data_IF_606562774685
#
_entry.id   IF_606562774685
#
_cell.length_a   1.000
_cell.length_b   1.000
_cell.length_c   1.000
_cell.angle_alpha   90.00
_cell.angle_beta   90.00
_cell.angle_gamma   90.00
#
_symmetry.space_group_name_H-M   'P 1'
#
loop_
_entity.id
_entity.type
_entity.pdbx_description
1 polymer ?
#
# COMPACT_ATOMS: atom_id res chain seq x y z
N UNK A 1 17.79 6.47 -3.69
CA UNK A 1 16.83 6.20 -3.35
C UNK A 1 16.10 5.61 -2.05
N UNK A 2 15.94 6.77 -1.08
CA UNK A 2 15.31 5.99 -0.19
C UNK A 2 13.92 5.32 0.20
N UNK A 3 13.99 4.09 0.38
CA UNK A 3 12.33 3.70 0.68
C UNK A 3 11.41 4.46 0.41
N UNK A 4 10.26 4.97 0.30
CA UNK A 4 9.09 5.52 0.60
C UNK A 4 8.38 5.21 1.86
N UNK A 5 8.95 3.79 2.33
CA UNK A 5 8.50 3.30 3.52
C UNK A 5 8.70 4.65 4.77
N UNK A 6 9.96 5.78 4.45
CA UNK A 6 10.15 6.47 5.95
C UNK A 6 9.51 7.29 5.48
N UNK A 7 8.70 8.26 4.72
CA UNK A 7 7.99 8.93 4.89
C UNK A 7 6.26 8.66 5.11
N UNK A 8 6.41 9.01 6.61
CA UNK A 8 4.75 8.90 7.55
C UNK A 8 4.44 10.02 6.87
N UNK A 9 3.61 9.84 6.10
CA UNK A 9 2.42 11.06 5.53
C UNK A 9 1.75 10.94 6.96
N UNK A 10 1.89 12.47 7.30
CA UNK A 10 0.86 12.72 8.74
C UNK A 10 -0.49 11.97 8.14
N UNK A 11 -0.84 11.60 9.50
CA UNK A 11 -2.06 10.91 8.81
C UNK A 11 -3.30 11.99 9.60
N UNK A 12 -3.66 12.17 8.20
CA UNK A 12 -5.00 13.52 8.50
C UNK A 12 -5.80 12.61 8.60
N UNK A 13 -6.35 12.51 10.01
CA UNK A 13 -7.18 11.27 10.61
C UNK A 13 -8.77 11.44 9.93
N UNK A 14 -9.36 10.30 9.47
CA UNK A 14 -10.55 9.74 8.97
C UNK A 14 -11.24 10.82 10.53
N UNK A 15 -11.29 11.96 11.13
CA UNK A 15 -12.10 11.65 12.14
C UNK A 15 -13.84 11.69 12.10
N UNK A 16 -14.46 11.35 10.95
CA UNK A 16 -15.74 10.84 10.85
C UNK A 16 -15.92 10.34 9.70
N UNK A 17 -15.78 8.25 10.26
CA UNK A 17 -16.34 7.73 9.33
C UNK A 17 -17.71 7.71 8.95
N UNK A 18 -18.47 8.29 9.96
CA UNK A 18 -20.08 8.61 9.97
C UNK A 18 -20.28 9.65 8.52
N UNK A 19 -19.65 10.31 8.19
CA UNK A 19 -19.92 10.96 7.18
C UNK A 19 -19.03 10.72 5.29
N UNK A 20 -18.39 9.53 5.78
CA UNK A 20 -18.02 9.06 4.37
C UNK A 20 -18.82 8.38 3.70
N UNK A 21 -18.87 8.73 2.65
CA UNK A 21 -20.44 7.98 1.89
C UNK A 21 -18.94 7.13 0.32
N UNK A 22 -18.61 7.17 0.41
CA UNK A 22 -17.45 6.66 -1.35
C UNK A 22 -16.26 6.20 -0.53
N UNK A 23 -15.89 5.15 -1.39
CA UNK A 23 -14.26 4.90 -0.79
C UNK A 23 -13.52 5.22 -2.40
N UNK A 24 -12.17 5.95 -2.09
CA UNK A 24 -11.79 6.92 -3.05
C UNK A 24 -10.47 5.78 -3.40
N UNK A 25 -10.01 5.49 -4.91
CA UNK A 25 -9.25 5.02 -5.45
C UNK A 25 -8.37 5.98 -6.31
N UNK A 26 -6.94 6.72 -6.08
CA UNK A 26 -6.28 7.76 -6.23
C UNK A 26 -4.81 6.92 -7.07
N UNK A 27 -4.93 7.16 -8.64
CA UNK A 27 -4.20 6.07 -9.38
C UNK A 27 -3.37 7.44 -9.95
N UNK A 28 -1.97 7.14 -10.10
CA UNK A 28 -0.90 8.35 -10.15
C UNK A 28 0.49 7.47 -10.64
N UNK A 29 0.68 7.68 -11.34
CA UNK A 29 1.85 7.41 -12.59
C UNK A 29 3.04 8.80 -12.80
N UNK A 30 4.01 8.51 -13.00
CA UNK A 30 5.36 9.92 -13.30
C UNK A 30 5.88 9.69 -14.62
N UNK A 31 6.46 9.78 -15.41
CA UNK A 31 7.60 9.46 -16.69
C UNK A 31 9.24 9.41 -15.83
N UNK A 32 9.24 10.27 -14.66
CA UNK A 32 10.96 10.44 -14.30
C UNK A 32 11.27 9.24 -13.75
N UNK A 33 10.19 8.45 -13.03
CA UNK A 33 10.74 6.90 -12.37
C UNK A 33 9.93 5.72 -13.78
N UNK A 34 10.93 5.52 -14.53
CA UNK A 34 10.11 4.29 -15.36
C UNK A 34 9.61 3.23 -14.40
N UNK A 35 8.57 2.68 -14.73
CA UNK A 35 7.30 1.72 -13.96
C UNK A 35 7.29 1.96 -13.19
N UNK A 36 6.97 3.42 -12.72
CA UNK A 36 6.21 3.98 -11.16
C UNK A 36 4.54 3.83 -11.88
N UNK A 37 4.37 3.09 -10.84
CA UNK A 37 2.50 3.30 -10.58
C UNK A 37 2.12 3.92 -8.98
N UNK A 38 1.74 4.49 -8.31
CA UNK A 38 0.89 4.44 -7.19
C UNK A 38 -1.32 4.12 -7.17
N UNK A 39 -0.62 4.14 -5.91
CA UNK A 39 -2.70 4.08 -6.05
C UNK A 39 -2.53 4.44 -3.90
N UNK A 40 -3.51 5.05 -4.14
CA UNK A 40 -4.19 5.66 -2.46
C UNK A 40 -5.44 5.78 -2.25
N UNK A 41 -5.82 4.62 -1.53
CA UNK A 41 -7.20 4.57 -1.11
C UNK A 41 -7.18 5.16 0.01
N UNK A 42 -8.21 5.89 -0.04
CA UNK A 42 -9.35 6.37 0.69
C UNK A 42 -10.88 6.48 1.24
N UNK A 43 -11.35 6.81 2.22
CA UNK A 43 -12.84 7.62 2.37
C UNK A 43 -12.96 8.60 1.69
N UNK A 44 -13.76 9.25 1.67
CA UNK A 44 -14.59 10.29 0.70
C UNK A 44 -15.95 10.68 0.95
N UNK A 45 -16.14 11.89 1.19
CA UNK A 45 -17.22 12.34 1.52
C UNK A 45 -18.48 12.72 0.44
N UNK A 46 -17.46 12.96 -0.92
CA UNK A 46 -18.50 13.56 -2.04
C UNK A 46 -17.14 13.07 -3.20
N UNK A 47 -17.41 12.92 -4.35
CA UNK A 47 -17.04 12.43 -5.28
C UNK A 47 -16.78 14.21 -6.20
N UNK A 48 -15.35 14.28 -5.65
CA UNK A 48 -14.50 15.27 -6.11
C UNK A 48 -12.92 15.06 -7.35
N UNK A 49 -13.60 14.28 -8.32
CA UNK A 49 -11.94 13.35 -9.32
C UNK A 49 -11.07 14.69 -9.46
N UNK A 50 -11.53 16.26 -9.58
CA UNK A 50 -10.57 17.19 -10.21
C UNK A 50 -9.59 17.23 -8.82
N UNK A 51 -10.32 17.97 -7.65
CA UNK A 51 -9.48 18.17 -6.81
C UNK A 51 -8.77 16.98 -5.72
N UNK A 52 -9.46 15.53 -5.89
CA UNK A 52 -9.01 14.48 -5.44
C UNK A 52 -7.26 14.34 -6.66
N UNK A 53 -7.54 14.36 -7.57
CA UNK A 53 -6.52 13.91 -8.40
C UNK A 53 -4.96 14.91 -7.85
N UNK A 54 -5.61 15.92 -7.92
CA UNK A 54 -4.44 17.36 -7.95
C UNK A 54 -4.07 17.67 -6.30
N UNK A 55 -5.08 17.29 -5.24
CA UNK A 55 -4.29 17.16 -3.91
C UNK A 55 -3.03 15.82 -4.06
N UNK A 56 -3.41 14.66 -4.76
CA UNK A 56 -2.67 13.45 -4.62
C UNK A 56 -1.59 13.68 -5.30
N UNK A 57 -1.91 14.63 -6.70
CA UNK A 57 -0.44 14.88 -7.44
C UNK A 57 0.48 15.80 -6.52
N UNK A 58 -0.04 16.41 -5.94
CA UNK A 58 0.84 17.52 -4.89
C UNK A 58 1.53 17.21 -3.68
N UNK A 59 0.98 15.69 -3.15
CA UNK A 59 2.20 15.10 -2.26
C UNK A 59 3.06 14.19 -2.96
N UNK A 60 2.58 13.53 -3.98
CA UNK A 60 3.57 13.36 -5.14
C UNK A 60 4.87 14.03 -5.45
N UNK A 61 4.40 15.46 -6.08
CA UNK A 61 5.33 16.57 -6.48
C UNK A 61 6.39 16.76 -5.34
N UNK A 62 5.43 17.41 -4.24
CA UNK A 62 6.17 17.89 -3.10
C UNK A 62 7.01 17.12 -2.21
N UNK A 63 6.24 15.97 -1.66
CA UNK A 63 6.98 15.00 -0.58
C UNK A 63 7.80 14.34 -1.19
N UNK A 64 7.26 13.51 -2.22
CA UNK A 64 7.78 12.05 -3.23
C UNK A 64 9.36 12.78 -4.19
N UNK A 65 9.36 14.39 -4.17
CA UNK A 65 10.11 15.05 -4.80
C UNK A 65 9.97 14.18 -6.96
N UNK A 66 8.75 14.03 -6.83
CA UNK A 66 8.26 13.75 -8.42
C UNK A 66 7.99 14.85 -8.68
N UNK A 67 8.37 14.18 -10.71
CA UNK A 67 7.69 15.28 -11.39
C UNK A 67 7.20 14.58 -12.61
N UNK A 68 6.23 15.75 -12.94
CA UNK A 68 5.36 15.22 -14.22
C UNK A 68 4.31 14.45 -13.86
N UNK A 69 3.89 14.40 -12.81
CA UNK A 69 3.30 12.98 -11.82
C UNK A 69 1.56 13.35 -12.83
N UNK A 70 0.75 12.49 -13.02
CA UNK A 70 -0.33 12.40 -13.43
C UNK A 70 -1.26 11.37 -12.15
N UNK A 71 -2.30 12.10 -12.46
CA UNK A 71 -3.21 11.07 -11.16
C UNK A 71 -4.47 11.17 -11.50
N UNK A 72 -5.33 10.16 -11.42
CA UNK A 72 -6.70 10.29 -11.76
C UNK A 72 -7.50 9.28 -10.64
N UNK A 73 -8.60 10.25 -10.00
CA UNK A 73 -9.38 9.48 -8.95
C UNK A 73 -10.54 8.94 -9.62
N UNK A 74 -10.92 7.93 -8.98
CA UNK A 74 -11.76 6.52 -9.17
C UNK A 74 -13.15 6.61 -7.48
N UNK A 75 -14.23 6.27 -7.99
CA UNK A 75 -14.89 6.05 -6.60
C UNK A 75 -15.55 4.60 -7.08
N UNK A 76 -15.60 4.07 -5.53
CA UNK A 76 -16.64 2.76 -5.39
C UNK A 76 -18.21 3.42 -5.27
N UNK A 77 -18.97 2.51 -5.52
CA UNK A 77 -20.54 2.82 -5.07
C UNK A 77 -20.70 3.78 -3.64
N UNK A 78 -21.39 4.50 -3.63
CA UNK A 78 -21.98 4.78 -2.14
C UNK A 78 -22.45 3.95 -1.27
N UNK A 79 -21.96 3.64 -0.21
CA UNK A 79 -22.64 2.99 0.73
C UNK A 79 -21.75 1.68 0.97
N UNK A 80 -20.98 1.07 -0.42
CA UNK A 80 -20.69 -0.10 -0.31
C UNK A 80 -19.09 0.46 0.16
N UNK A 81 -19.18 -1.16 1.14
CA UNK A 81 -17.83 -1.56 1.64
C UNK A 81 -17.05 -1.60 0.91
N UNK A 82 -15.28 -1.32 0.75
CA UNK A 82 -14.43 -1.21 -0.06
C UNK A 82 -14.61 -1.33 -1.44
N UNK A 83 -15.39 -0.57 -2.21
CA UNK A 83 -16.14 -0.01 -3.74
C UNK A 83 -15.21 0.65 -4.26
N UNK A 84 -13.78 0.55 -3.96
CA UNK A 84 -12.64 0.81 -4.60
C UNK A 84 -11.86 -0.14 -4.99
N UNK A 85 -12.24 -1.33 -4.69
CA UNK A 85 -11.22 -2.23 -4.33
C UNK A 85 -10.56 -2.92 -5.86
N UNK A 86 -11.81 -2.34 -6.50
CA UNK A 86 -11.97 -3.47 -8.30
C UNK A 86 -10.37 -2.21 -9.39
N UNK A 87 -10.16 -1.35 -8.08
CA UNK A 87 -9.07 -0.64 -9.01
C UNK A 87 -8.06 -0.76 -8.47
N UNK A 88 -7.28 -1.25 -9.54
CA UNK A 88 -5.51 -2.29 -9.29
C UNK A 88 -4.64 -1.23 -10.06
N UNK A 89 -3.86 -1.12 -9.60
CA UNK A 89 -2.34 -0.66 -10.49
C UNK A 89 -1.92 -1.86 -11.59
N UNK A 90 -1.69 -1.18 -13.17
CA UNK A 90 -1.20 -2.11 -13.89
C UNK A 90 0.33 -2.24 -13.90
N UNK A 91 0.84 -3.40 -14.12
CA UNK A 91 1.85 -3.76 -14.32
C UNK A 91 2.71 -2.74 -15.79
N UNK A 92 3.68 -2.29 -15.55
CA UNK A 92 4.42 -1.61 -16.89
C UNK A 92 4.17 -2.60 -18.25
N UNK A 93 4.42 -1.80 -19.54
CA UNK A 93 4.45 -2.91 -20.64
C UNK A 93 5.47 -3.81 -20.77
N UNK A 94 7.17 -3.23 -20.08
CA UNK A 94 8.14 -3.85 -20.81
C UNK A 94 9.06 -4.00 -19.33
N UNK A 95 8.90 -4.71 -18.79
CA UNK A 95 10.02 -5.36 -17.38
C UNK A 95 11.63 -6.30 -18.04
N UNK A 96 12.73 -5.14 -18.23
CA UNK A 96 13.51 -4.98 -18.83
C UNK A 96 14.70 -5.35 -17.78
N UNK A 97 14.05 -5.83 -16.66
CA UNK A 97 15.61 -6.31 -16.05
C UNK A 97 15.24 -7.77 -15.29
N UNK A 98 16.42 -8.71 -15.01
CA UNK A 98 15.72 -9.87 -14.01
C UNK A 98 16.09 -10.20 -13.22
N UNK A 99 15.29 -8.83 -12.12
CA UNK A 99 14.72 -8.11 -10.76
C UNK A 99 13.21 -8.02 -11.04
N UNK A 100 12.90 -8.88 -10.04
CA UNK A 100 11.29 -8.72 -10.00
C UNK A 100 10.58 -7.59 -9.54
N UNK A 101 9.41 -7.28 -10.30
CA UNK A 101 8.67 -5.99 -9.83
C UNK A 101 8.12 -6.43 -8.78
N UNK A 102 7.78 -5.52 -7.58
CA UNK A 102 6.89 -5.99 -6.64
C UNK A 102 5.34 -5.30 -6.61
N UNK A 103 4.58 -5.49 -6.11
CA UNK A 103 3.66 -4.17 -5.24
C UNK A 103 4.73 -3.92 -3.85
N UNK A 104 4.67 -3.05 -3.81
CA UNK A 104 5.26 -1.90 -2.06
C UNK A 104 3.96 -1.40 -1.68
N UNK A 105 3.95 -1.13 -0.59
CA UNK A 105 3.12 0.08 0.86
C UNK A 105 2.32 -0.78 1.60
N UNK A 106 1.52 -0.41 2.38
CA UNK A 106 0.73 -0.87 3.45
C UNK A 106 -0.87 -0.02 3.46
N UNK A 107 -1.95 -1.05 3.83
CA UNK A 107 -3.05 -1.05 4.10
C UNK A 107 -3.24 -1.37 5.05
N UNK A 108 -3.89 -0.40 6.17
CA UNK A 108 -4.47 -0.26 7.49
C UNK A 108 -6.36 -0.83 6.96
N UNK A 109 -6.81 -1.73 7.34
CA UNK A 109 -8.01 -2.55 6.89
C UNK A 109 -8.98 -1.27 8.19
N UNK A 110 -8.47 -1.38 9.19
CA UNK A 110 -9.52 -0.96 10.32
C UNK A 110 -9.94 0.87 10.04
N UNK A 111 -9.19 1.83 9.10
CA UNK A 111 -9.67 2.73 8.87
C UNK A 111 -9.26 3.02 7.05
N UNK A 112 -9.61 1.58 6.83
CA UNK A 112 -9.74 1.46 5.55
C UNK A 112 -8.64 2.70 4.28
N UNK A 113 -7.59 3.04 4.69
CA UNK A 113 -6.49 3.62 4.43
C UNK A 113 -5.78 2.86 4.00
N UNK A 114 -4.64 3.18 2.92
CA UNK A 114 -3.79 2.91 1.85
C UNK A 114 -3.00 3.41 0.90
N UNK A 115 -1.81 3.08 0.82
CA UNK A 115 -1.17 3.19 -0.31
C UNK A 115 -0.25 1.88 -0.99
N UNK A 116 -0.43 1.86 -2.13
CA UNK A 116 0.65 0.60 -2.95
C UNK A 116 0.86 1.23 -4.06
N UNK A 117 2.43 1.07 -4.52
CA UNK A 117 3.07 1.03 -5.57
C UNK A 117 3.43 -0.24 -5.91
N UNK A 118 3.94 0.07 -7.70
CA UNK A 118 4.50 -1.36 -8.39
C UNK A 118 5.86 -0.61 -8.44
N UNK A 119 7.21 -1.27 -8.22
CA UNK A 119 8.53 -0.80 -8.48
C UNK A 119 8.96 -2.22 -8.47
N UNK A 120 9.83 -1.89 -9.32
CA UNK A 120 11.36 -2.66 -9.46
C UNK A 120 12.14 -3.10 -8.27
N UNK A 121 12.32 -4.16 -7.60
CA UNK A 121 13.27 -4.47 -6.81
C UNK A 121 14.82 -4.37 -7.04
N UNK A 122 15.10 -4.67 -5.73
CA UNK A 122 17.24 -4.32 -5.80
C UNK A 122 17.49 -5.19 -6.20
N UNK A 123 18.73 -5.39 -7.04
CA UNK A 123 19.16 -6.65 -7.17
C UNK A 123 19.37 -7.86 -6.64
N UNK A 124 19.77 -7.91 -5.09
CA UNK A 124 19.47 -9.18 -4.39
C UNK A 124 18.66 -9.26 -3.70
N UNK A 125 17.12 -8.99 -4.00
CA UNK A 125 16.07 -9.27 -3.56
C UNK A 125 14.86 -9.67 -4.70
N UNK A 126 14.91 -11.34 -4.90
CA UNK A 126 14.01 -12.08 -5.64
C UNK A 126 13.04 -12.83 -5.36
N UNK A 127 12.41 -11.95 -4.09
CA UNK A 127 11.06 -12.31 -3.53
C UNK A 127 10.24 -11.33 -3.64
N UNK A 128 8.88 -11.39 -3.86
CA UNK A 128 7.86 -10.45 -3.45
C UNK A 128 7.42 -10.93 -2.25
N UNK A 129 6.66 -10.12 -1.35
CA UNK A 129 6.30 -11.00 0.13
C UNK A 129 4.91 -9.73 0.64
N UNK A 130 3.68 -10.16 1.17
CA UNK A 130 3.49 -10.02 1.63
C UNK A 130 3.35 -9.98 3.32
N UNK A 131 3.08 -8.72 4.37
CA UNK A 131 3.14 -9.06 6.12
C UNK A 131 1.39 -8.91 6.28
N UNK A 132 0.72 -9.49 7.06
CA UNK A 132 -0.50 -9.32 7.65
C UNK A 132 0.01 -9.18 9.34
N UNK A 133 0.01 -7.97 9.47
CA UNK A 133 0.23 -7.63 10.97
C UNK A 133 -0.61 -6.87 11.96
N UNK A 134 -0.89 -7.31 13.20
CA UNK A 134 -1.68 -6.65 14.13
C UNK A 134 -0.55 -6.09 15.12
N UNK A 135 -0.76 -4.75 15.91
CA UNK A 135 -0.28 -3.96 16.60
C UNK A 135 -1.02 -4.19 17.96
N UNK A 136 -0.85 -4.36 19.55
CA UNK A 136 -1.33 -4.31 20.22
C UNK A 136 -0.62 -2.69 21.05
N UNK A 137 -1.13 -1.62 21.07
CA UNK A 137 -1.22 -0.82 22.38
C UNK A 137 -2.39 -0.04 23.08
N UNK A 138 -1.84 -0.09 24.21
CA UNK A 138 -2.84 0.58 25.36
C UNK A 138 -4.42 0.22 25.20
N UNK A 139 -4.46 -1.51 25.04
CA UNK A 139 -5.73 -1.79 24.55
C UNK A 139 -6.06 -1.76 23.34
N UNK A 140 -5.51 -1.17 22.54
CA UNK A 140 -6.22 -1.24 21.27
C UNK A 140 -5.49 -2.18 20.23
N UNK A 141 -6.21 -2.78 18.85
CA UNK A 141 -5.39 -3.71 18.25
C UNK A 141 -5.54 -3.03 16.95
N UNK A 142 -4.39 -2.99 16.22
CA UNK A 142 -4.75 -2.27 14.61
C UNK A 142 -3.62 -3.27 14.05
N UNK A 143 -4.57 -3.56 13.12
CA UNK A 143 -4.57 -4.65 11.95
C UNK A 143 -3.88 -3.46 11.05
N UNK A 144 -2.72 -4.12 9.88
CA UNK A 144 -2.24 -3.56 9.01
C UNK A 144 -1.24 -5.06 7.81
N UNK A 145 -1.86 -4.70 6.62
CA UNK A 145 -1.06 -5.39 5.46
C UNK A 145 0.44 -4.89 5.05
N UNK A 146 1.24 -5.22 4.52
CA UNK A 146 2.56 -5.00 4.23
C UNK A 146 2.61 -5.46 3.22
N UNK A 147 3.43 -5.01 1.74
CA UNK A 147 3.45 -4.67 0.87
C UNK A 147 5.01 -4.99 0.27
N UNK A 148 5.89 -5.72 0.18
CA UNK A 148 7.51 -5.38 -0.25
C UNK A 148 8.36 -6.49 -0.62
N UNK A 149 9.60 -6.22 -1.54
CA UNK A 149 10.96 -6.77 -2.01
C UNK A 149 11.76 -7.66 -1.09
N UNK A 150 12.07 -8.98 -0.61
CA UNK A 150 12.55 -9.34 -0.03
C UNK A 150 13.54 -10.76 -0.73
N UNK A 151 14.95 -10.74 0.01
CA UNK A 151 16.17 -11.16 -0.44
C UNK A 151 15.96 -13.01 -0.46
N UNK A 152 15.46 -13.28 0.40
CA UNK A 152 15.48 -14.28 0.75
C UNK A 152 13.68 -14.79 1.48
N UNK A 153 12.95 -16.04 0.63
CA UNK A 153 11.60 -16.48 1.71
C UNK A 153 11.79 -17.07 2.65
N UNK A 154 11.61 -16.10 3.90
CA UNK A 154 12.06 -16.63 5.13
C UNK A 154 11.45 -16.22 6.22
N UNK A 155 11.02 -16.63 7.33
CA UNK A 155 10.16 -15.67 8.27
C UNK A 155 11.29 -14.99 8.94
N UNK A 156 12.66 -14.34 8.94
CA UNK A 156 13.53 -13.59 9.03
C UNK A 156 12.53 -12.25 8.85
N UNK A 157 12.00 -12.10 7.79
CA UNK A 157 11.59 -10.71 7.56
C UNK A 157 10.41 -10.43 8.32
N UNK A 158 9.24 -11.01 8.60
CA UNK A 158 8.47 -10.81 9.48
C UNK A 158 9.15 -10.68 11.24
N UNK A 159 10.34 -10.97 11.50
CA UNK A 159 10.56 -10.76 12.82
C UNK A 159 11.59 -9.45 12.68
N UNK A 160 11.94 -9.38 12.06
CA UNK A 160 12.30 -7.58 11.30
C UNK A 160 11.52 -6.76 11.31
N UNK A 161 10.64 -6.90 10.65
CA UNK A 161 9.14 -6.09 11.05
C UNK A 161 8.88 -5.74 12.36
N UNK A 162 8.43 -6.60 13.06
CA UNK A 162 7.77 -6.66 14.74
C UNK A 162 9.10 -6.18 15.09
N UNK A 163 10.38 -6.20 15.44
CA UNK A 163 11.29 -5.73 15.88
C UNK A 163 11.70 -4.06 15.76
N UNK A 164 11.17 -3.85 14.47
CA UNK A 164 11.48 -2.32 13.83
C UNK A 164 10.28 -1.92 14.74
N UNK A 165 9.00 -2.10 14.70
CA UNK A 165 7.90 -1.41 15.53
C UNK A 165 8.02 -1.40 17.04
N UNK A 166 8.48 -2.82 17.35
CA UNK A 166 7.81 -2.89 18.76
C UNK A 166 9.32 -1.86 19.40
N UNK A 167 10.53 -1.56 18.62
CA UNK A 167 11.60 -0.62 19.22
C UNK A 167 10.84 0.46 19.62
N UNK A 168 10.13 1.08 18.55
CA UNK A 168 9.56 2.15 18.39
C UNK A 168 8.44 2.61 19.79
N UNK A 169 7.63 1.39 20.09
CA UNK A 169 6.52 1.31 20.80
C UNK A 169 6.72 1.02 22.60
N UNK A 170 6.60 2.00 23.03
CA UNK A 170 7.18 1.60 24.58
C UNK A 170 6.74 0.70 24.99
N UNK A 171 5.41 0.11 24.81
CA UNK A 171 5.11 -0.69 25.33
C UNK A 171 3.95 -1.77 24.13
N UNK A 172 4.46 -1.86 22.87
CA UNK A 172 3.07 -2.32 22.08
C UNK A 172 3.92 -3.21 21.58
N UNK A 173 3.36 -4.73 21.85
CA UNK A 173 3.47 -6.21 21.02
C UNK A 173 2.77 -5.87 19.52
N UNK A 174 4.01 -6.63 19.02
CA UNK A 174 3.44 -6.78 17.11
C UNK A 174 3.43 -7.81 16.74
N UNK A 175 3.13 -8.87 15.77
CA UNK A 175 2.77 -10.22 15.61
C UNK A 175 2.51 -9.63 13.97
N UNK A 176 3.27 -10.17 13.38
CA UNK A 176 3.21 -10.67 11.73
C UNK A 176 3.23 -11.93 10.69
N UNK A 177 2.49 -12.63 10.27
CA UNK A 177 2.43 -13.28 9.36
C UNK A 177 2.99 -12.77 8.04
N UNK A 178 4.30 -14.03 7.75
CA UNK A 178 4.36 -13.21 6.36
C UNK A 178 3.89 -14.53 5.19
N UNK A 179 3.73 -13.68 4.19
CA UNK A 179 3.82 -14.63 2.69
C UNK A 179 4.54 -14.52 1.56
N UNK A 180 5.11 -15.49 1.44
CA UNK A 180 6.15 -14.75 -0.04
C UNK A 180 5.64 -15.85 -1.57
N UNK A 181 5.90 -14.92 -2.61
CA UNK A 181 5.73 -15.30 -3.94
C UNK A 181 7.22 -15.99 -4.45
N UNK A 182 6.85 -16.20 -5.75
CA UNK A 182 7.43 -17.62 -6.64
C UNK A 182 9.26 -16.29 -6.54
N UNK A 183 9.92 -17.24 -6.56
CA UNK A 183 11.34 -16.54 -7.05
C UNK A 183 11.66 -15.95 -8.33
N UNK A 184 12.02 -14.57 -8.36
CA UNK A 184 12.49 -14.02 -9.50
C UNK A 184 10.59 -13.78 -10.74
N UNK A 185 9.30 -13.57 -9.73
CA UNK A 185 8.31 -13.76 -10.32
C UNK A 185 7.72 -11.75 -9.97
N UNK A 186 7.37 -11.43 -11.31
CA UNK A 186 6.64 -10.19 -10.83
C UNK A 186 5.21 -10.32 -10.33
N UNK A 187 5.19 -9.43 -9.31
CA UNK A 187 4.04 -8.89 -8.50
C UNK A 187 3.16 -10.09 -8.64
N UNK A 188 4.08 -11.34 -7.42
CA UNK A 188 3.70 -12.51 -7.27
C UNK A 188 3.56 -12.21 -5.35
N UNK A 189 3.22 -10.93 -5.57
CA UNK A 189 2.86 -10.75 -4.14
C UNK A 189 1.16 -9.65 -3.98
N UNK A 190 0.51 -9.36 -5.58
CA UNK A 190 -0.46 -8.93 -6.21
C UNK A 190 -1.41 -8.81 -5.39
N UNK A 191 -1.83 -10.29 -4.89
CA UNK A 191 -3.09 -11.24 -4.31
C UNK A 191 -3.04 -11.34 -2.86
N UNK A 192 -1.90 -11.63 -2.85
CA UNK A 192 -1.63 -11.95 -1.26
C UNK A 192 -2.26 -11.30 -0.17
N UNK A 193 -3.29 -11.66 0.84
CA UNK A 193 -3.50 -11.32 2.16
C UNK A 193 -4.67 -10.24 1.49
N UNK A 194 -4.94 -9.80 0.73
CA UNK A 194 -6.58 -9.49 0.18
C UNK A 194 -7.83 -10.12 0.39
N UNK A 195 -7.48 -11.19 -0.03
CA UNK A 195 -8.80 -12.33 0.85
C UNK A 195 -9.01 -12.35 2.21
N UNK A 196 -8.18 -11.75 2.88
CA UNK A 196 -7.96 -12.28 4.28
C UNK A 196 -9.46 -11.54 4.59
N UNK A 197 -9.35 -10.06 3.60
CA UNK A 197 -10.29 -8.82 4.35
C UNK A 197 -11.27 -8.46 3.82
N UNK A 198 -11.81 -9.25 2.85
CA UNK A 198 -13.05 -9.26 1.68
C UNK A 198 -13.97 -10.48 2.76
N UNK A 199 -14.96 -10.23 3.34
CA UNK A 199 -16.03 -11.05 3.31
C UNK A 199 -16.22 -12.06 2.39
N UNK A 200 -16.07 -13.45 2.83
CA UNK A 200 -16.32 -14.45 1.81
C UNK A 200 -17.65 -14.07 1.02
N UNK A 201 -18.28 -13.52 -0.23
CA UNK A 201 -19.08 -13.14 -1.07
C UNK A 201 -19.54 -14.34 -1.00
N UNK A 202 -20.63 -14.18 -0.68
CA UNK A 202 -21.64 -16.03 -0.27
C UNK A 202 -22.08 -15.92 -2.36
#
# INVERSE_FOLDING_TARGET
MRPLVEQQLEPDECVDIEHARFCEASICTTDEVPNFAGIHWKCAEEQNAKECAERIKEIYEKKGELKNVSCQCHYGEEGEDFGNKKFTLQPPADPTDKVPMCKFGAINPTNKRGFAGIGVCKKDHHYCYAASCSIIVAQDELSFVVWSCAKKADDEICKELEQNVTSTLKDGKMSCECQFGARDVDLANEMMMLNQWLPLMP
#
